data_IF_439244326432
#
_entry.id   IF_439244326432
#
_cell.length_a   1.000
_cell.length_b   1.000
_cell.length_c   1.000
_cell.angle_alpha   90.00
_cell.angle_beta   90.00
_cell.angle_gamma   90.00
#
_symmetry.space_group_name_H-M   'P 1'
#
loop_
_entity.id
_entity.type
_entity.pdbx_description
1 polymer ?
#
# COMPACT_ATOMS: atom_id res chain seq x y z
N UNK A 1 19.80 11.52 -24.38
CA UNK A 1 20.81 11.70 -24.51
C UNK A 1 21.93 10.42 -23.41
N UNK A 2 21.82 9.41 -24.31
CA UNK A 2 22.34 7.88 -22.92
C UNK A 2 23.42 7.76 -23.64
N UNK A 3 23.69 7.60 -25.46
CA UNK A 3 24.84 7.10 -26.13
C UNK A 3 26.30 7.11 -25.26
N UNK A 4 26.57 8.17 -25.02
CA UNK A 4 27.85 8.40 -24.15
C UNK A 4 28.33 7.69 -22.87
N UNK A 5 27.54 7.00 -22.23
CA UNK A 5 27.95 6.54 -20.79
C UNK A 5 28.46 4.89 -21.09
N UNK A 6 27.34 4.39 -22.01
CA UNK A 6 27.45 2.83 -22.21
C UNK A 6 29.41 2.84 -22.81
N UNK A 7 29.50 4.05 -23.99
CA UNK A 7 30.83 3.98 -24.51
C UNK A 7 31.81 3.63 -23.50
N UNK A 8 31.75 4.40 -22.50
CA UNK A 8 32.96 4.62 -21.12
C UNK A 8 32.85 3.56 -20.08
N UNK A 9 31.45 3.14 -20.19
CA UNK A 9 31.58 1.68 -19.75
C UNK A 9 32.14 0.17 -20.04
N UNK A 10 31.99 0.30 -21.14
CA UNK A 10 32.65 -0.73 -22.33
C UNK A 10 33.92 -0.90 -22.59
N UNK A 11 34.29 0.59 -22.80
CA UNK A 11 36.00 0.58 -22.45
C UNK A 11 36.95 0.30 -21.25
N UNK A 12 36.03 1.03 -19.72
CA UNK A 12 36.15 0.41 -18.93
C UNK A 12 36.47 -1.11 -18.35
N UNK A 13 35.29 -1.94 -19.10
CA UNK A 13 35.24 -2.99 -18.69
C UNK A 13 36.03 -4.08 -19.79
N UNK A 14 36.67 -3.26 -21.34
CA UNK A 14 37.89 -4.13 -21.66
C UNK A 14 38.79 -3.74 -21.08
N UNK A 15 39.43 -2.41 -20.76
CA UNK A 15 40.37 -2.17 -20.09
C UNK A 15 41.03 -3.16 -18.61
N UNK A 16 40.06 -3.59 -18.01
CA UNK A 16 40.02 -4.35 -16.52
C UNK A 16 39.54 -6.20 -17.07
N UNK A 17 39.72 -6.33 -18.30
CA UNK A 17 39.30 -7.76 -18.51
C UNK A 17 38.08 -8.08 -18.04
N UNK A 18 37.38 -7.63 -17.84
CA UNK A 18 35.97 -8.37 -17.30
C UNK A 18 34.84 -8.95 -18.17
N UNK A 19 35.46 -9.53 -19.43
CA UNK A 19 34.70 -10.23 -20.27
C UNK A 19 33.24 -10.63 -20.38
N UNK A 20 32.78 -11.27 -18.88
CA UNK A 20 31.79 -11.61 -18.51
C UNK A 20 30.48 -10.73 -18.41
N UNK A 21 31.19 -9.89 -17.67
CA UNK A 21 30.22 -8.48 -17.52
C UNK A 21 29.90 -7.62 -18.97
N UNK A 22 30.83 -7.32 -19.49
CA UNK A 22 30.77 -6.92 -21.23
C UNK A 22 29.77 -7.79 -21.78
N UNK A 23 29.41 -9.48 -21.75
CA UNK A 23 28.79 -10.04 -22.60
C UNK A 23 27.63 -9.80 -21.99
N UNK A 24 27.38 -10.10 -21.01
CA UNK A 24 25.79 -9.52 -20.48
C UNK A 24 25.62 -8.24 -20.64
N UNK A 25 26.40 -7.29 -20.52
CA UNK A 25 26.13 -5.81 -21.27
C UNK A 25 25.87 -5.63 -22.66
N UNK A 26 26.36 -6.34 -23.20
CA UNK A 26 25.96 -6.27 -24.77
C UNK A 26 24.54 -7.29 -24.83
N UNK A 27 23.95 -8.39 -24.43
CA UNK A 27 23.09 -8.80 -24.49
C UNK A 27 21.74 -7.68 -24.13
N UNK A 28 21.94 -7.32 -23.06
CA UNK A 28 21.16 -6.40 -22.61
C UNK A 28 20.55 -5.30 -23.13
N UNK A 29 21.71 -4.22 -23.99
CA UNK A 29 21.68 -3.14 -24.95
C UNK A 29 21.15 -3.96 -25.93
N UNK A 30 21.14 -5.51 -26.45
CA UNK A 30 20.17 -5.87 -27.53
C UNK A 30 18.94 -6.20 -27.28
N UNK A 31 18.52 -6.33 -25.72
CA UNK A 31 17.27 -6.83 -25.58
C UNK A 31 16.32 -5.68 -25.57
N UNK A 32 16.73 -4.72 -24.70
CA UNK A 32 15.85 -3.56 -24.61
C UNK A 32 15.45 -2.89 -26.02
N UNK A 33 15.87 -3.24 -27.10
CA UNK A 33 15.49 -2.52 -28.29
C UNK A 33 15.06 -3.51 -29.09
N UNK A 34 14.53 -4.87 -28.35
CA UNK A 34 13.44 -6.19 -29.08
C UNK A 34 12.25 -6.55 -28.24
N UNK A 35 12.43 -5.98 -27.49
CA UNK A 35 10.31 -6.41 -26.50
C UNK A 35 9.51 -5.92 -27.30
N UNK A 36 9.25 -6.12 -28.28
CA UNK A 36 8.08 -6.41 -29.08
C UNK A 36 7.12 -7.48 -28.63
N UNK A 37 6.14 -6.57 -27.65
CA UNK A 37 5.00 -7.77 -27.01
C UNK A 37 4.07 -8.49 -28.38
N UNK A 38 4.10 -9.62 -27.41
CA UNK A 38 3.35 -10.56 -28.45
C UNK A 38 1.44 -10.57 -28.58
N UNK A 39 1.31 -9.37 -28.07
CA UNK A 39 0.04 -8.71 -27.80
C UNK A 39 -0.17 -7.59 -28.52
N UNK A 40 -1.49 -7.18 -29.08
CA UNK A 40 -1.82 -5.96 -28.96
C UNK A 40 -3.09 -5.34 -27.62
N UNK A 41 -2.49 -4.27 -27.09
CA UNK A 41 -3.88 -4.36 -26.06
C UNK A 41 -4.33 -3.50 -26.51
N UNK A 42 -5.29 -4.47 -26.66
CA UNK A 42 -7.33 -3.42 -27.05
C UNK A 42 -7.64 -2.43 -26.13
N UNK A 43 -7.97 -1.08 -26.78
CA UNK A 43 -8.40 -0.71 -25.50
C UNK A 43 -9.52 -1.06 -24.48
N UNK A 44 -9.86 -0.85 -24.11
CA UNK A 44 -11.46 -1.49 -23.10
C UNK A 44 -12.54 -0.55 -23.68
N UNK A 45 -13.62 -1.84 -23.46
CA UNK A 45 -14.92 -1.49 -23.92
C UNK A 45 -15.63 -0.30 -23.66
N UNK A 46 -15.87 0.90 -24.34
CA UNK A 46 -16.86 1.75 -23.63
C UNK A 46 -17.89 1.20 -22.80
N UNK A 47 -17.83 1.45 -21.67
CA UNK A 47 -19.31 1.14 -20.68
C UNK A 47 -20.39 1.42 -21.30
N UNK A 48 -21.29 0.30 -21.55
CA UNK A 48 -22.84 0.91 -21.56
C UNK A 48 -23.23 1.92 -20.09
N UNK A 49 -23.83 2.62 -20.50
CA UNK A 49 -24.60 3.01 -19.38
C UNK A 49 -25.89 2.11 -19.17
N UNK A 50 -25.74 1.35 -17.96
CA UNK A 50 -27.02 0.85 -17.80
C UNK A 50 -28.26 1.77 -17.24
N UNK A 51 -29.23 2.29 -17.85
CA UNK A 51 -30.78 2.88 -17.10
C UNK A 51 -30.55 1.86 -16.06
N UNK A 52 -30.27 2.32 -14.87
CA UNK A 52 -30.85 2.19 -13.77
C UNK A 52 -32.17 2.19 -13.27
N UNK A 53 -33.32 1.44 -13.62
CA UNK A 53 -34.91 1.23 -13.71
C UNK A 53 -34.86 1.25 -12.07
N UNK A 54 -34.94 2.65 -11.37
CA UNK A 54 -35.67 2.75 -10.18
C UNK A 54 -36.95 2.52 -9.66
N UNK A 55 -37.15 1.25 -9.84
CA UNK A 55 -38.59 1.31 -9.58
C UNK A 55 -39.45 1.85 -8.36
N UNK A 56 -39.88 3.13 -9.22
CA UNK A 56 -40.59 4.19 -8.31
C UNK A 56 -41.12 3.42 -6.89
N UNK A 57 -40.97 3.22 -5.62
CA UNK A 57 -41.79 2.97 -4.64
C UNK A 57 -42.55 4.00 -4.28
N UNK A 58 -43.75 3.95 -4.48
CA UNK A 58 -45.03 4.99 -4.35
C UNK A 58 -45.16 5.23 -2.92
N UNK A 59 -45.25 6.40 -2.67
CA UNK A 59 -46.21 6.89 -1.26
C UNK A 59 -45.21 7.56 0.38
N UNK A 60 -44.31 8.11 0.12
CA UNK A 60 -45.39 9.10 1.49
C UNK A 60 -44.33 10.87 0.74
N UNK A 61 -45.06 11.84 -0.10
CA UNK A 61 -44.75 13.22 0.07
C UNK A 61 -44.51 13.74 1.32
N UNK A 62 -43.59 13.70 1.62
CA UNK A 62 -42.87 15.02 2.61
C UNK A 62 -42.07 15.92 2.05
N UNK A 63 -42.14 16.70 0.86
CA UNK A 63 -41.72 18.39 0.78
C UNK A 63 -40.92 18.91 2.32
N UNK A 64 -39.26 18.74 1.90
CA UNK A 64 -39.05 19.91 2.61
C UNK A 64 -37.51 19.56 2.69
N UNK A 65 -36.72 20.93 1.81
CA UNK A 65 -34.90 20.86 1.94
C UNK A 65 -34.12 20.65 3.22
N UNK A 66 -33.60 19.24 3.06
CA UNK A 66 -33.28 18.96 3.99
C UNK A 66 -31.69 19.15 3.29
N UNK A 67 -31.00 20.75 2.80
CA UNK A 67 -29.45 20.99 2.75
C UNK A 67 -28.71 19.70 3.84
N UNK A 68 -27.92 19.39 3.19
CA UNK A 68 -26.55 17.92 3.23
C UNK A 68 -26.59 18.04 4.88
N UNK A 69 -27.32 17.62 5.50
CA UNK A 69 -27.35 17.60 7.03
C UNK A 69 -26.45 16.53 7.15
N UNK A 70 -24.74 16.56 7.20
CA UNK A 70 -23.99 15.86 7.38
C UNK A 70 -24.18 15.17 8.73
N UNK A 71 -24.13 13.87 8.67
CA UNK A 71 -24.87 12.73 9.43
C UNK A 71 -23.87 13.04 10.59
N UNK A 72 -24.57 13.12 12.06
CA UNK A 72 -24.18 13.22 12.86
C UNK A 72 -23.54 12.04 13.35
N UNK A 73 -22.03 11.96 13.39
CA UNK A 73 -21.38 10.49 13.81
C UNK A 73 -21.65 10.47 15.25
N UNK A 74 -22.04 9.42 15.52
CA UNK A 74 -22.23 8.91 16.88
C UNK A 74 -20.70 9.13 17.69
N UNK A 75 -20.86 9.23 18.71
CA UNK A 75 -19.49 9.25 20.02
C UNK A 75 -19.07 8.17 20.03
N UNK A 76 -19.39 6.55 19.97
CA UNK A 76 -19.06 5.55 20.03
C UNK A 76 -18.41 5.52 18.50
N UNK A 77 -18.89 5.27 17.47
CA UNK A 77 -18.02 5.58 15.70
C UNK A 77 -16.66 6.66 16.11
N UNK A 78 -16.68 7.36 17.24
CA UNK A 78 -15.41 8.22 17.02
C UNK A 78 -14.56 7.52 17.64
N UNK A 79 -14.55 6.77 19.03
CA UNK A 79 -14.07 6.22 20.01
C UNK A 79 -13.17 4.77 18.98
N UNK A 80 -14.32 4.19 18.55
CA UNK A 80 -13.69 2.94 16.87
C UNK A 80 -12.81 3.88 16.37
N UNK A 81 -12.69 4.64 15.40
CA UNK A 81 -12.46 5.22 14.07
C UNK A 81 -10.93 5.80 14.71
N UNK A 82 -11.11 6.79 15.99
CA UNK A 82 -9.32 6.41 16.77
C UNK A 82 -8.39 5.94 16.87
N UNK A 83 -9.47 4.52 17.79
CA UNK A 83 -8.86 3.64 18.03
C UNK A 83 -8.00 2.83 16.44
N UNK A 84 -8.68 2.70 15.49
CA UNK A 84 -8.44 2.23 14.44
C UNK A 84 -7.33 2.99 13.73
N UNK A 85 -7.11 4.51 14.22
CA UNK A 85 -5.97 5.38 13.34
C UNK A 85 -6.44 6.30 12.48
N UNK A 86 -7.91 6.25 11.78
CA UNK A 86 -8.90 7.02 10.87
C UNK A 86 -8.22 8.39 11.44
N UNK A 87 -7.86 9.13 10.38
CA UNK A 87 -8.12 10.61 10.20
C UNK A 87 -9.13 11.30 10.63
N UNK A 88 -9.36 12.50 10.89
CA UNK A 88 -10.67 13.28 11.44
C UNK A 88 -11.52 13.64 10.50
N UNK A 89 -10.62 13.69 8.91
CA UNK A 89 -11.34 14.47 7.76
C UNK A 89 -12.30 13.49 6.93
N UNK A 90 -11.65 12.03 7.50
CA UNK A 90 -12.40 10.99 6.51
C UNK A 90 -13.88 10.56 7.14
N UNK A 91 -13.98 10.84 8.51
CA UNK A 91 -14.92 10.05 9.82
C UNK A 91 -16.33 10.32 9.09
N UNK A 92 -16.82 11.26 8.13
CA UNK A 92 -17.71 11.54 7.47
C UNK A 92 -18.29 10.12 6.91
N UNK A 93 -17.22 10.30 5.75
CA UNK A 93 -17.09 9.01 4.71
C UNK A 93 -17.24 7.83 5.36
N UNK A 94 -16.40 7.03 6.47
CA UNK A 94 -16.19 6.30 6.80
C UNK A 94 -17.93 5.83 7.54
N UNK A 95 -18.28 6.74 8.11
CA UNK A 95 -20.01 6.69 8.82
C UNK A 95 -20.92 6.42 7.41
N UNK A 96 -20.83 7.01 6.59
CA UNK A 96 -21.36 7.01 5.43
C UNK A 96 -21.72 5.81 4.92
N UNK A 97 -20.51 5.02 4.64
CA UNK A 97 -19.97 3.61 3.98
C UNK A 97 -20.17 2.36 5.11
N UNK A 98 -20.48 2.66 6.09
CA UNK A 98 -20.01 1.64 7.56
C UNK A 98 -20.82 0.80 7.28
N UNK A 99 -21.83 0.03 6.91
CA UNK A 99 -22.42 -1.00 6.05
C UNK A 99 -21.34 -1.98 4.72
N UNK A 100 -20.35 -1.37 4.21
CA UNK A 100 -19.62 -1.74 3.40
C UNK A 100 -18.22 -2.14 3.85
N UNK A 101 -17.55 -1.37 4.74
CA UNK A 101 -16.86 -2.07 5.75
C UNK A 101 -16.65 -2.59 6.87
N UNK A 102 -15.97 -3.60 6.94
CA UNK A 102 -16.06 -4.50 7.84
C UNK A 102 -14.76 -3.88 8.51
N UNK A 103 -14.84 -3.47 10.07
CA UNK A 103 -13.90 -3.06 10.81
C UNK A 103 -13.51 -3.92 11.82
N UNK A 104 -12.53 -5.39 11.37
CA UNK A 104 -11.49 -6.00 12.22
C UNK A 104 -10.92 -5.12 13.34
N UNK A 105 -11.03 -5.59 14.57
CA UNK A 105 -10.37 -4.38 15.70
C UNK A 105 -9.50 -6.17 16.38
N UNK A 106 -8.39 -5.80 16.06
CA UNK A 106 -7.02 -6.92 17.01
C UNK A 106 -6.59 -6.27 17.74
N UNK A 107 -7.50 -7.38 19.09
CA UNK A 107 -7.82 -6.47 20.57
C UNK A 107 -6.16 -6.64 21.24
N UNK A 108 -5.68 -7.65 20.78
CA UNK A 108 -4.00 -7.82 21.03
C UNK A 108 -2.96 -7.75 19.64
N UNK A 109 -2.50 -6.35 20.31
CA UNK A 109 -1.65 -6.13 19.22
C UNK A 109 -0.14 -6.67 19.84
N UNK A 110 0.25 -7.81 20.35
CA UNK A 110 1.46 -8.37 20.75
C UNK A 110 2.38 -8.42 19.29
N UNK A 111 3.45 -8.11 19.20
CA UNK A 111 4.38 -8.32 18.30
C UNK A 111 5.58 -8.93 19.21
N UNK A 112 5.98 -10.04 17.77
CA UNK A 112 6.54 -11.17 18.13
C UNK A 112 7.86 -10.90 17.34
N UNK A 113 9.26 -11.06 17.98
CA UNK A 113 10.45 -11.32 17.28
C UNK A 113 10.36 -12.41 16.28
N UNK A 114 10.53 -12.14 15.22
CA UNK A 114 10.92 -13.64 14.31
C UNK A 114 12.73 -13.54 14.12
N UNK A 115 13.34 -12.73 15.00
CA UNK A 115 15.03 -12.96 14.81
C UNK A 115 15.77 -14.47 14.91
N UNK A 116 16.86 -14.59 14.36
CA UNK A 116 17.50 -15.66 15.05
C UNK A 116 16.94 -16.95 14.16
N UNK A 117 16.23 -16.83 12.70
CA UNK A 117 15.41 -18.26 12.09
C UNK A 117 14.54 -18.43 12.96
N UNK A 118 13.22 -17.07 13.38
CA UNK A 118 12.25 -18.18 13.90
C UNK A 118 12.81 -18.94 15.72
N UNK A 119 13.51 -18.72 16.27
CA UNK A 119 14.05 -18.87 17.90
C UNK A 119 14.13 -17.99 18.83
N UNK A 120 13.69 -16.81 18.43
CA UNK A 120 13.46 -15.77 19.50
C UNK A 120 12.16 -15.94 20.04
N UNK A 121 12.21 -15.54 21.20
CA UNK A 121 10.48 -16.16 21.68
C UNK A 121 10.38 -14.83 22.57
N UNK A 122 10.78 -13.61 22.08
CA UNK A 122 10.80 -12.48 22.66
C UNK A 122 8.98 -11.76 22.20
N UNK A 123 8.64 -10.92 22.83
CA UNK A 123 7.30 -11.01 22.47
C UNK A 123 6.90 -9.40 23.80
N UNK A 124 6.32 -8.42 23.00
CA UNK A 124 5.95 -7.57 23.63
C UNK A 124 4.69 -6.34 22.96
N UNK A 125 4.06 -5.83 23.62
CA UNK A 125 2.85 -5.02 23.40
C UNK A 125 3.39 -3.53 21.88
N UNK A 126 2.43 -3.24 21.09
CA UNK A 126 2.62 -2.36 20.09
C UNK A 126 3.05 -1.05 21.04
N UNK A 127 4.25 -0.62 20.77
CA UNK A 127 4.95 1.01 21.76
C UNK A 127 5.74 1.64 20.45
N UNK A 128 5.87 2.62 20.12
CA UNK A 128 7.15 3.26 19.70
C UNK A 128 8.54 2.69 19.73
N UNK A 129 9.64 2.01 19.28
CA UNK A 129 10.56 1.29 19.30
C UNK A 129 10.91 0.07 19.99
N UNK A 130 9.70 -0.83 20.47
CA UNK A 130 9.06 -1.83 21.50
C UNK A 130 10.42 -2.99 20.68
N UNK A 131 10.85 -2.86 19.89
CA UNK A 131 11.36 -3.97 18.76
C UNK A 131 12.41 -3.89 18.53
N UNK A 132 13.22 -2.28 18.96
CA UNK A 132 14.52 -1.92 18.14
C UNK A 132 16.27 -2.62 19.08
N UNK A 133 15.40 -1.86 20.67
CA UNK A 133 16.18 -2.14 21.65
C UNK A 133 16.57 -3.89 21.08
N UNK A 134 15.63 -4.73 21.41
CA UNK A 134 15.75 -6.48 21.02
C UNK A 134 16.59 -6.41 20.10
N UNK A 135 16.37 -5.99 19.22
CA UNK A 135 17.01 -6.60 17.49
C UNK A 135 18.70 -6.12 17.85
N UNK A 136 18.70 -4.67 18.09
CA UNK A 136 20.37 -4.21 18.71
C UNK A 136 21.08 -5.27 19.59
N UNK A 137 20.42 -5.70 20.74
CA UNK A 137 20.68 -6.19 21.84
C UNK A 137 20.83 -7.70 21.58
N UNK A 138 19.60 -7.93 21.10
CA UNK A 138 19.95 -9.83 20.88
C UNK A 138 19.97 -10.22 19.77
N UNK A 139 19.76 -9.27 18.34
CA UNK A 139 20.25 -10.56 17.11
C UNK A 139 21.22 -9.21 16.17
N UNK A 140 22.19 -8.06 16.61
CA UNK A 140 23.54 -7.82 16.40
C UNK A 140 22.86 -7.36 15.15
N UNK A 141 21.66 -6.61 14.54
CA UNK A 141 21.25 -5.92 14.10
C UNK A 141 22.15 -4.26 13.98
N UNK A 142 22.93 -4.20 13.22
CA UNK A 142 23.37 -2.54 13.32
C UNK A 142 22.75 -1.51 13.77
N UNK A 143 23.04 -0.32 14.08
CA UNK A 143 22.22 0.57 14.57
C UNK A 143 21.74 1.28 12.95
N UNK A 144 20.15 0.85 13.34
CA UNK A 144 19.02 0.98 11.97
C UNK A 144 18.86 2.64 11.99
N UNK A 145 19.39 3.71 10.88
CA UNK A 145 19.17 4.86 10.66
C UNK A 145 18.58 4.93 10.97
N UNK A 146 17.63 6.63 12.35
CA UNK A 146 16.29 6.37 12.79
C UNK A 146 15.08 7.33 11.46
N UNK A 147 14.35 6.55 10.73
CA UNK A 147 13.80 6.97 10.00
C UNK A 147 12.54 7.82 10.67
N UNK A 148 13.05 8.82 10.56
CA UNK A 148 11.73 9.94 11.10
C UNK A 148 10.86 9.55 10.32
N UNK A 149 8.85 9.35 10.63
CA UNK A 149 8.26 9.16 9.68
C UNK A 149 8.17 7.73 9.19
N UNK A 150 7.44 6.79 9.83
CA UNK A 150 6.55 5.73 9.11
C UNK A 150 4.73 6.12 9.01
N UNK A 151 5.10 6.68 8.05
CA UNK A 151 3.84 6.81 7.63
C UNK A 151 3.24 5.58 6.77
N UNK A 152 2.29 4.87 8.16
CA UNK A 152 1.70 3.72 7.45
C UNK A 152 0.83 3.45 6.13
N UNK A 153 1.38 2.53 4.82
CA UNK A 153 0.54 2.88 4.10
C UNK A 153 -0.66 1.48 4.48
N UNK A 154 -1.86 2.63 4.17
CA UNK A 154 -3.05 2.31 4.13
C UNK A 154 -2.90 0.80 3.06
N UNK A 155 -2.80 -0.46 3.61
CA UNK A 155 -3.51 -1.46 2.73
C UNK A 155 -4.37 -1.76 3.11
N UNK A 156 -5.94 -1.27 1.30
CA UNK A 156 -7.08 -2.09 1.41
C UNK A 156 -6.86 -3.01 0.52
N UNK A 157 -6.98 -3.97 1.26
CA UNK A 157 -7.70 -5.38 0.16
C UNK A 157 -8.90 -5.47 0.30
N UNK A 158 -9.71 -5.03 -0.97
CA UNK A 158 -11.25 -4.86 -1.56
C UNK A 158 -11.66 -6.57 -1.67
N UNK A 159 -11.87 -7.16 -0.93
CA UNK A 159 -12.75 -8.40 -1.10
C UNK A 159 -14.13 -8.18 -1.79
N UNK A 160 -13.56 -8.57 -3.17
CA UNK A 160 -14.57 -8.46 -4.45
C UNK A 160 -15.09 -9.83 -4.32
N UNK A 161 -16.49 -10.10 -3.89
CA UNK A 161 -17.62 -11.31 -3.87
C UNK A 161 -17.60 -12.08 -5.23
#
# INVERSE_FOLDING_TARGET
>A
MEVGIEKLLVEYLCKTKRLKTLEVLRDELVKEKRTKLSFTIQSAPKRTQVEIFRKKSSLTSKKDNALDKKPVIPKKFKIIAKKVGLPKEHWDLFYEYRNDFKFEIKQDLKIHCTGNKGHCKFTTDVFENCLVDHMVGNHSFGKMPQTTHIEVPWIWTSCSN
#
